data_IF_259007717506
#
_entry.id   IF_259007717506
#
_cell.length_a   1.000
_cell.length_b   1.000
_cell.length_c   1.000
_cell.angle_alpha   90.00
_cell.angle_beta   90.00
_cell.angle_gamma   90.00
#
_symmetry.space_group_name_H-M   'P 1'
#
loop_
_entity.id
_entity.type
_entity.pdbx_description
1 polymer ?
#
# COMPACT_ATOMS: atom_id res chain seq x y z
N UNK A 1 -9.96 -22.73 1.02
CA UNK A 1 -10.23 -21.73 0.66
C UNK A 1 -9.49 -20.42 0.98
N UNK A 2 -8.22 -19.93 0.24
CA UNK A 2 -7.04 -19.19 1.20
C UNK A 2 -7.48 -17.71 1.13
N UNK A 3 -8.11 -17.25 2.20
CA UNK A 3 -9.16 -15.75 2.43
C UNK A 3 -7.89 -15.07 2.92
N UNK A 4 -6.90 -15.05 1.60
CA UNK A 4 -5.64 -13.87 2.47
C UNK A 4 -5.97 -12.17 2.52
N UNK A 5 -7.01 -11.84 3.51
CA UNK A 5 -7.42 -10.61 3.84
C UNK A 5 -6.46 -9.67 4.59
N UNK A 6 -5.51 -9.04 3.60
CA UNK A 6 -4.56 -7.95 4.05
C UNK A 6 -5.62 -7.28 4.96
N UNK A 7 -5.13 -6.57 5.86
CA UNK A 7 -6.00 -6.11 6.64
C UNK A 7 -5.42 -4.79 6.54
N UNK A 8 -6.59 -3.28 6.56
CA UNK A 8 -6.14 -1.94 6.70
C UNK A 8 -4.92 -2.20 7.33
N UNK A 9 -4.94 -1.85 8.77
CA UNK A 9 -4.16 -1.42 9.97
C UNK A 9 -2.82 -2.32 9.67
N UNK A 10 -2.35 -3.64 8.90
CA UNK A 10 -1.15 -4.19 8.59
C UNK A 10 -0.60 -3.60 6.94
N UNK A 11 -1.35 -3.10 6.35
CA UNK A 11 -0.88 -2.34 5.13
C UNK A 11 -0.56 -1.20 5.64
N UNK A 12 -1.29 -0.09 6.17
CA UNK A 12 -1.13 0.88 7.12
C UNK A 12 0.53 0.99 7.52
N UNK A 13 0.43 -0.07 8.37
CA UNK A 13 1.84 -0.33 9.37
C UNK A 13 3.21 -0.72 8.59
N UNK A 14 3.34 -1.29 7.20
CA UNK A 14 3.77 -1.48 6.07
C UNK A 14 4.02 -0.27 5.39
N UNK A 15 3.25 0.72 5.02
CA UNK A 15 3.58 1.87 4.48
C UNK A 15 4.58 2.52 5.10
N UNK A 16 4.18 2.90 6.64
CA UNK A 16 4.78 3.87 7.20
C UNK A 16 6.29 3.34 7.62
N UNK A 17 6.51 2.37 7.62
CA UNK A 17 7.91 1.67 8.58
C UNK A 17 8.70 2.13 6.87
N UNK A 18 7.77 0.77 5.75
CA UNK A 18 8.62 0.63 4.29
C UNK A 18 8.96 2.01 3.66
N UNK A 19 8.44 3.07 3.66
CA UNK A 19 8.24 3.92 2.72
C UNK A 19 8.16 5.61 3.56
N UNK A 20 8.82 5.08 4.38
CA UNK A 20 8.97 6.45 5.53
C UNK A 20 7.98 7.15 5.57
N UNK A 21 6.64 7.51 5.62
CA UNK A 21 5.37 7.46 5.11
C UNK A 21 5.10 8.58 6.48
N UNK A 22 4.91 9.85 6.68
CA UNK A 22 4.16 10.77 7.41
C UNK A 22 2.39 10.69 7.61
N UNK A 23 2.48 10.56 6.52
CA UNK A 23 0.62 10.49 6.12
C UNK A 23 0.41 9.35 5.35
N UNK A 24 -0.96 8.97 5.30
CA UNK A 24 -1.46 7.61 4.85
C UNK A 24 -2.67 7.37 4.93
N UNK A 25 -3.67 7.31 4.01
CA UNK A 25 -4.75 7.55 3.81
C UNK A 25 -5.13 6.33 3.35
N UNK A 26 -6.53 5.11 3.77
CA UNK A 26 -6.56 3.82 3.41
C UNK A 26 -7.83 3.90 2.92
N UNK A 27 -8.50 3.24 1.96
CA UNK A 27 -9.73 2.86 1.99
C UNK A 27 -10.35 2.09 1.09
N UNK A 28 -10.56 1.29 1.58
CA UNK A 28 -10.89 -0.99 1.16
C UNK A 28 -11.96 0.38 -0.09
N UNK A 29 -12.16 -0.47 -1.10
CA UNK A 29 -12.85 -0.18 -2.42
C UNK A 29 -13.35 -1.52 -2.72
N UNK A 30 -13.28 -2.47 -2.07
CA UNK A 30 -13.81 -3.87 -2.10
C UNK A 30 -14.92 -4.42 -0.99
N UNK A 31 -15.39 -3.58 -0.90
CA UNK A 31 -16.89 -3.55 0.31
C UNK A 31 -16.27 -5.02 1.43
N UNK A 32 -15.48 -4.43 2.10
CA UNK A 32 -15.05 -5.42 3.03
C UNK A 32 -14.63 -6.78 2.90
N UNK A 33 -13.91 -7.31 1.42
CA UNK A 33 -13.83 -7.95 1.23
C UNK A 33 -11.94 -7.89 1.40
N UNK A 34 -11.37 -7.09 1.74
CA UNK A 34 -10.36 -6.44 1.51
C UNK A 34 -9.35 -6.93 0.59
N UNK A 35 -9.64 -6.92 -0.90
CA UNK A 35 -9.30 -7.65 -1.98
C UNK A 35 -8.82 -6.26 -2.98
N UNK A 36 -9.47 -4.84 -2.46
CA UNK A 36 -8.98 -3.45 -3.38
C UNK A 36 -8.70 -2.43 -2.18
N UNK A 37 -7.61 -1.82 -2.29
CA UNK A 37 -7.36 -0.52 -1.32
C UNK A 37 -6.94 0.25 -2.21
N UNK A 38 -7.77 1.41 -2.50
CA UNK A 38 -6.83 2.63 -2.87
C UNK A 38 -5.98 3.56 -1.70
N UNK A 39 -5.26 4.15 -1.63
CA UNK A 39 -4.39 4.71 -0.92
C UNK A 39 -3.48 6.05 -1.30
N UNK A 40 -3.66 7.01 -0.58
CA UNK A 40 -2.91 8.48 -0.28
C UNK A 40 -1.35 8.04 0.27
N UNK A 41 -0.51 8.19 -0.05
CA UNK A 41 0.98 8.04 0.58
C UNK A 41 1.79 9.23 0.52
N UNK A 42 1.82 10.05 1.51
CA UNK A 42 2.68 10.82 1.38
C UNK A 42 4.03 11.14 2.42
N UNK A 43 5.25 10.44 1.91
CA UNK A 43 6.36 10.50 2.11
C UNK A 43 7.69 11.72 1.68
N UNK A 44 9.04 11.86 2.05
CA UNK A 44 9.80 12.49 1.78
C UNK A 44 10.75 11.90 0.44
N UNK A 45 10.65 10.59 0.83
CA UNK A 45 11.59 9.97 -0.15
C UNK A 45 10.52 10.03 -1.43
N UNK A 46 9.64 10.51 -1.58
CA UNK A 46 8.68 10.78 -3.37
C UNK A 46 9.37 11.83 -3.68
N UNK A 47 10.25 12.97 -2.85
CA UNK A 47 10.59 14.33 -2.94
C UNK A 47 11.41 14.01 -4.89
N UNK A 48 11.12 14.81 -5.59
CA UNK A 48 12.27 14.58 -7.26
C UNK A 48 12.14 13.04 -7.35
N UNK A 49 11.21 12.70 -7.48
CA UNK A 49 11.07 11.08 -8.10
C UNK A 49 9.69 11.34 -9.15
N UNK A 50 9.36 10.90 -10.18
CA UNK A 50 8.42 11.02 -11.09
C UNK A 50 7.11 9.99 -10.83
N UNK A 51 6.13 9.86 -11.12
CA UNK A 51 5.10 8.84 -11.31
C UNK A 51 5.34 7.66 -10.91
N UNK A 52 6.38 7.27 -11.99
CA UNK A 52 6.66 5.68 -12.42
C UNK A 52 7.63 5.19 -11.42
N UNK A 53 8.48 6.26 -10.54
CA UNK A 53 9.79 5.71 -9.96
C UNK A 53 9.02 5.93 -8.11
N UNK A 54 7.71 6.18 -7.98
CA UNK A 54 7.05 6.75 -6.89
C UNK A 54 6.05 4.75 -7.08
N UNK A 55 5.58 4.67 -8.36
CA UNK A 55 5.01 3.48 -7.88
C UNK A 55 5.76 2.22 -8.03
N UNK A 56 7.26 2.47 -8.70
CA UNK A 56 7.85 1.49 -8.34
C UNK A 56 8.28 0.76 -7.45
N UNK A 57 9.08 2.24 -6.49
CA UNK A 57 9.03 2.47 -4.88
C UNK A 57 7.95 1.41 -4.15
N UNK A 58 6.90 2.12 -4.09
CA UNK A 58 5.67 1.27 -3.34
C UNK A 58 5.34 -0.24 -3.92
N UNK A 59 5.81 0.03 -4.89
CA UNK A 59 5.22 -1.87 -5.25
C UNK A 59 6.39 -3.01 -4.58
N UNK A 60 7.99 -2.45 -4.98
CA UNK A 60 8.57 -3.11 -4.27
C UNK A 60 8.71 -3.22 -2.98
N UNK A 61 8.11 -2.03 -1.88
CA UNK A 61 8.33 -2.15 -0.81
C UNK A 61 6.89 -2.37 -0.02
N UNK A 62 6.05 -3.36 -0.85
CA UNK A 62 4.29 -3.85 -0.82
C UNK A 62 3.95 -5.25 -1.55
N UNK A 63 5.52 -5.68 -2.22
CA UNK A 63 5.30 -6.89 -2.77
C UNK A 63 4.77 -7.98 -2.38
N UNK A 64 4.71 -8.29 -1.63
CA UNK A 64 4.05 -9.54 -0.40
C UNK A 64 2.47 -8.76 -0.17
N UNK A 65 2.03 -7.85 -0.02
CA UNK A 65 0.52 -7.25 0.33
C UNK A 65 0.34 -7.19 -1.11
N UNK A 66 0.70 -6.91 -2.05
CA UNK A 66 0.27 -6.50 -3.34
C UNK A 66 -0.34 -8.18 -3.89
N UNK A 67 0.76 -9.11 -3.92
CA UNK A 67 0.14 -10.16 -4.65
C UNK A 67 -0.59 -10.60 -3.41
N UNK A 68 -0.87 -10.63 -2.00
CA UNK A 68 -1.54 -11.08 -1.62
C UNK A 68 -3.46 -10.52 -2.27
N UNK A 69 -3.67 -9.27 -2.15
CA UNK A 69 -4.31 -8.61 -2.79
C UNK A 69 -4.58 -8.69 -4.36
N UNK A 70 -5.43 -10.17 -4.57
CA UNK A 70 -5.99 -10.26 -5.90
C UNK A 70 -6.55 -9.29 -6.67
N UNK A 71 -5.63 -8.76 -7.57
CA UNK A 71 -5.95 -7.20 -8.54
C UNK A 71 -7.22 -8.16 -9.48
#
# INVERSE_FOLDING_TARGET
MENTAVSEAALRASIVERLNAIHVDITDMSGGCGQAFSTLIVSPDFAGKNSLKRHRLVNSALKEEIAAIHA
#
